data_IF_598783083422
#
_entry.id   IF_598783083422
#
_cell.length_a   1.000
_cell.length_b   1.000
_cell.length_c   1.000
_cell.angle_alpha   90.00
_cell.angle_beta   90.00
_cell.angle_gamma   90.00
#
_symmetry.space_group_name_H-M   'P 1'
#
loop_
_entity.id
_entity.type
_entity.pdbx_description
1 polymer ?
#
# COMPACT_ATOMS: atom_id res chain seq x y z
N UNK A 1 10.19 -11.50 32.67
CA UNK A 1 10.21 -11.65 31.19
C UNK A 1 9.28 -10.54 30.84
N UNK A 2 9.51 -9.68 29.82
CA UNK A 2 8.55 -9.47 28.98
C UNK A 2 7.66 -10.01 28.15
N UNK A 3 6.57 -10.53 27.81
CA UNK A 3 5.95 -11.01 26.62
C UNK A 3 6.80 -10.60 25.47
N UNK A 4 7.11 -11.35 24.75
CA UNK A 4 7.11 -11.17 23.44
C UNK A 4 6.26 -10.32 22.83
N UNK A 5 6.53 -9.21 21.64
CA UNK A 5 5.85 -8.18 21.47
C UNK A 5 5.23 -9.03 20.31
N UNK A 6 3.51 -8.38 20.73
CA UNK A 6 2.66 -9.39 19.28
C UNK A 6 2.86 -8.66 17.99
N UNK A 7 3.03 -9.48 16.96
CA UNK A 7 3.52 -9.27 15.80
C UNK A 7 2.98 -8.40 15.01
N UNK A 8 3.25 -7.16 14.28
CA UNK A 8 2.43 -6.41 13.49
C UNK A 8 1.92 -6.54 12.28
N UNK A 9 2.59 -7.62 11.58
CA UNK A 9 2.20 -8.56 10.53
C UNK A 9 1.73 -10.19 10.71
N UNK A 10 0.76 -10.31 10.51
CA UNK A 10 -0.04 -12.05 11.04
C UNK A 10 0.50 -12.58 9.79
N UNK A 11 1.33 -13.68 10.08
CA UNK A 11 1.23 -14.70 8.79
C UNK A 11 0.81 -15.90 9.07
N UNK A 12 -0.07 -16.50 8.17
CA UNK A 12 -0.63 -17.90 7.73
C UNK A 12 -1.11 -18.22 6.87
N UNK A 13 -0.69 -19.83 6.23
CA UNK A 13 -1.17 -20.32 5.06
C UNK A 13 -2.06 -21.05 5.08
N UNK A 14 -3.06 -21.19 4.30
CA UNK A 14 -4.14 -22.27 3.88
C UNK A 14 -4.55 -22.53 2.45
N UNK A 15 -4.81 -23.45 2.67
CA UNK A 15 -5.35 -23.93 0.86
C UNK A 15 -4.21 -23.20 0.00
N UNK A 16 -2.74 -23.04 -0.21
CA UNK A 16 -2.23 -22.75 -0.76
C UNK A 16 -1.83 -21.25 -0.76
N UNK A 17 -2.45 -20.63 -0.03
CA UNK A 17 -2.44 -18.96 -0.09
C UNK A 17 -2.03 -18.70 1.51
N UNK A 18 -1.13 -17.70 1.49
CA UNK A 18 -0.30 -16.95 2.19
C UNK A 18 -1.22 -15.97 2.51
N UNK A 19 -1.39 -15.62 4.05
CA UNK A 19 -2.10 -14.53 3.91
C UNK A 19 -1.29 -13.57 5.02
N UNK A 20 -1.01 -11.96 4.86
CA UNK A 20 -0.30 -11.28 5.26
C UNK A 20 -1.39 -10.41 6.20
N UNK A 21 -1.12 -10.41 7.33
CA UNK A 21 -2.36 -9.02 7.61
C UNK A 21 -1.86 -8.44 8.85
N UNK A 22 -1.92 -7.15 8.08
CA UNK A 22 -1.66 -5.60 8.76
C UNK A 22 -2.36 -5.80 9.96
N UNK A 23 -1.50 -5.91 11.19
CA UNK A 23 -2.14 -6.07 12.54
C UNK A 23 -2.19 -5.06 14.25
N UNK A 24 -1.81 -3.68 13.29
CA UNK A 24 -1.53 -2.65 14.44
C UNK A 24 -2.41 -1.20 14.26
N UNK A 25 -3.51 -2.33 14.87
CA UNK A 25 -4.88 -1.08 14.74
C UNK A 25 -5.35 0.05 15.35
N UNK A 26 -4.46 -0.49 16.74
CA UNK A 26 -3.88 1.17 17.48
C UNK A 26 -3.39 2.51 16.86
N UNK A 27 -2.67 2.09 15.79
CA UNK A 27 -1.62 3.31 15.25
C UNK A 27 -2.51 3.17 13.50
N UNK A 28 -3.57 2.55 13.43
CA UNK A 28 -4.88 2.25 11.92
C UNK A 28 -3.37 1.65 11.10
N UNK A 29 -2.94 0.84 11.72
CA UNK A 29 -1.80 -0.50 10.62
C UNK A 29 -0.78 1.12 10.02
N UNK A 30 -0.14 2.16 10.55
CA UNK A 30 0.57 3.14 9.88
C UNK A 30 1.96 2.32 9.61
N UNK A 31 2.52 2.65 8.64
CA UNK A 31 3.39 2.18 8.22
C UNK A 31 5.11 2.54 8.78
N UNK A 32 5.23 2.22 10.45
CA UNK A 32 5.99 2.39 10.86
C UNK A 32 7.49 1.06 10.75
N UNK A 33 8.71 1.52 10.55
CA UNK A 33 10.04 0.80 10.73
C UNK A 33 9.64 -0.99 10.61
N UNK A 34 9.34 -1.21 11.63
CA UNK A 34 9.23 -2.26 12.60
C UNK A 34 7.97 -3.49 11.15
N UNK A 35 6.66 -2.30 11.11
CA UNK A 35 5.58 -2.88 10.52
C UNK A 35 6.11 -3.50 9.10
N UNK A 36 7.09 -2.65 8.65
CA UNK A 36 7.38 -2.45 7.01
C UNK A 36 8.06 -3.91 7.13
N UNK A 37 9.29 -3.91 8.13
CA UNK A 37 10.40 -5.23 8.63
C UNK A 37 9.77 -6.60 7.95
N UNK A 38 8.10 -6.55 9.19
CA UNK A 38 7.29 -7.83 9.47
C UNK A 38 6.65 -8.06 7.60
N UNK A 39 6.17 -7.08 7.11
CA UNK A 39 5.65 -7.49 6.09
C UNK A 39 6.48 -7.71 4.57
N UNK A 40 7.96 -7.22 5.10
CA UNK A 40 8.89 -7.77 3.98
C UNK A 40 9.51 -9.09 4.55
N UNK A 41 9.38 -9.43 5.12
CA UNK A 41 10.03 -11.02 6.13
C UNK A 41 8.54 -11.63 5.47
N UNK A 42 7.51 -11.85 5.58
CA UNK A 42 5.93 -11.76 5.21
C UNK A 42 6.31 -12.36 3.83
N UNK A 43 6.45 -11.32 2.76
CA UNK A 43 6.60 -11.65 1.39
C UNK A 43 7.67 -12.60 1.09
N UNK A 44 8.95 -12.37 1.77
CA UNK A 44 10.10 -12.75 1.11
C UNK A 44 10.00 -14.89 2.09
N UNK A 45 9.26 -15.11 2.73
CA UNK A 45 8.58 -16.05 3.68
C UNK A 45 7.69 -17.23 2.60
N UNK A 46 6.68 -16.07 2.09
CA UNK A 46 5.60 -16.40 1.08
C UNK A 46 6.33 -17.05 -0.18
N UNK A 47 7.41 -15.86 -1.24
CA UNK A 47 8.61 -16.57 -1.83
C UNK A 47 8.51 -17.77 -1.77
N UNK A 48 9.62 -17.99 -0.52
CA UNK A 48 10.33 -19.64 -0.52
C UNK A 48 9.40 -20.62 -0.69
N UNK A 49 8.07 -20.25 0.21
CA UNK A 49 7.51 -21.93 0.58
C UNK A 49 6.59 -21.93 -1.23
N UNK A 50 7.19 -23.56 -1.14
CA UNK A 50 6.76 -24.17 -2.65
C UNK A 50 5.24 -24.05 -2.47
N UNK A 51 4.79 -24.38 -1.24
CA UNK A 51 3.56 -24.90 -1.13
C UNK A 51 2.38 -23.36 -1.69
N UNK A 52 2.57 -22.23 -1.34
CA UNK A 52 2.27 -20.74 -1.47
C UNK A 52 1.84 -20.49 -3.11
N UNK A 53 1.17 -20.57 -3.40
CA UNK A 53 0.63 -20.09 -4.82
C UNK A 53 0.13 -18.93 -5.08
N UNK A 54 -0.34 -18.03 -4.27
CA UNK A 54 -0.53 -16.78 -3.80
C UNK A 54 -0.38 -15.75 -2.84
N UNK A 55 -0.51 -14.93 -2.85
CA UNK A 55 -0.35 -14.01 -1.43
C UNK A 55 -1.61 -12.83 -1.31
N UNK A 56 -2.32 -13.24 0.32
CA UNK A 56 -3.58 -12.26 0.41
C UNK A 56 -2.95 -10.97 1.54
N UNK A 57 -2.63 -9.77 1.27
CA UNK A 57 -2.58 -8.39 2.04
C UNK A 57 -3.86 -8.11 2.25
N UNK A 58 -4.15 -8.03 3.80
CA UNK A 58 -5.19 -7.71 4.48
C UNK A 58 -4.61 -6.69 5.51
N UNK A 59 -5.97 -6.52 6.53
CA UNK A 59 -5.51 -5.61 7.81
C UNK A 59 -6.46 -6.47 9.25
N UNK A 60 -6.17 -6.16 9.99
CA UNK A 60 -7.29 -5.85 11.30
C UNK A 60 -7.97 -4.30 11.37
N UNK A 61 -8.75 -4.31 12.18
CA UNK A 61 -9.47 -3.04 12.36
C UNK A 61 -9.81 -2.34 11.50
N UNK A 62 -10.59 -0.92 11.32
CA UNK A 62 -11.30 -0.45 10.58
C UNK A 62 -10.09 0.39 9.11
N UNK A 63 -8.92 0.74 9.47
CA UNK A 63 -7.92 0.88 8.44
C UNK A 63 -7.08 -0.06 7.98
N UNK A 64 -6.90 -0.50 6.76
CA UNK A 64 -5.99 -0.82 5.76
C UNK A 64 -4.41 -0.67 6.08
N UNK A 65 -4.47 0.80 6.29
CA UNK A 65 -3.07 1.86 6.19
C UNK A 65 -3.43 3.14 5.80
N UNK A 66 -2.85 3.49 7.50
CA UNK A 66 -3.02 5.24 7.48
C UNK A 66 -1.72 6.09 6.69
N UNK A 67 -1.34 5.09 6.27
CA UNK A 67 0.62 5.63 5.42
C UNK A 67 1.55 5.71 6.33
N UNK A 68 2.57 6.85 6.26
CA UNK A 68 3.75 6.74 7.02
C UNK A 68 3.51 7.26 8.50
N UNK A 69 4.08 6.57 9.53
CA UNK A 69 4.02 6.60 10.91
C UNK A 69 4.74 8.04 11.06
N UNK A 70 3.86 9.02 11.28
CA UNK A 70 4.24 10.33 11.49
C UNK A 70 5.68 10.09 12.65
N UNK A 71 4.80 9.51 13.82
CA UNK A 71 5.68 9.53 15.16
C UNK A 71 7.19 9.45 14.75
N UNK A 72 7.26 8.59 13.76
CA UNK A 72 9.12 8.41 13.48
C UNK A 72 10.03 8.83 12.56
N UNK A 73 8.81 10.22 11.89
CA UNK A 73 9.37 11.52 11.17
C UNK A 73 9.98 12.33 11.75
N UNK A 74 10.97 12.35 12.52
CA UNK A 74 12.06 12.95 13.17
C UNK A 74 13.48 13.10 13.33
N UNK A 75 13.86 11.86 13.91
CA UNK A 75 15.57 11.36 14.34
C UNK A 75 15.60 11.01 13.19
N UNK A 76 16.71 10.94 11.88
CA UNK A 76 18.13 10.39 11.11
C UNK A 76 17.73 10.72 9.98
N UNK A 77 18.05 9.98 9.06
CA UNK A 77 17.97 10.18 7.11
C UNK A 77 16.55 10.28 6.83
N UNK A 78 16.55 11.08 6.11
CA UNK A 78 15.10 11.76 5.72
C UNK A 78 14.71 10.71 4.63
N UNK A 79 15.35 10.23 3.93
CA UNK A 79 15.20 9.53 3.10
C UNK A 79 14.89 7.80 3.18
N UNK A 80 15.21 7.72 4.79
CA UNK A 80 15.25 6.12 4.99
C UNK A 80 13.30 6.38 5.16
N UNK A 81 12.82 6.05 5.48
CA UNK A 81 11.25 6.16 5.30
C UNK A 81 10.38 6.11 3.72
N UNK A 82 10.39 6.94 2.83
CA UNK A 82 10.05 6.92 1.32
C UNK A 82 11.41 5.68 1.23
N UNK A 83 12.48 5.32 1.25
CA UNK A 83 13.56 4.11 1.18
C UNK A 83 12.68 2.98 1.51
N UNK A 84 12.29 2.98 2.55
CA UNK A 84 11.43 1.25 2.74
C UNK A 84 10.12 1.59 2.46
N UNK A 85 9.22 2.47 2.19
CA UNK A 85 8.16 2.30 1.19
C UNK A 85 8.10 1.86 -0.08
N UNK A 86 8.94 2.20 -0.63
CA UNK A 86 9.67 2.21 -2.35
C UNK A 86 9.84 0.61 -2.53
N UNK A 87 10.89 0.03 -1.42
CA UNK A 87 11.72 -1.08 -1.25
C UNK A 87 10.17 -2.09 -0.73
N UNK A 88 9.50 -1.98 0.05
CA UNK A 88 8.03 -3.28 0.59
C UNK A 88 7.61 -3.30 -0.81
N UNK A 89 7.09 -1.82 -1.27
CA UNK A 89 5.91 -1.84 -2.65
C UNK A 89 7.04 -2.64 -4.19
N UNK A 90 8.05 -2.30 -4.27
CA UNK A 90 9.12 -3.26 -4.95
C UNK A 90 9.02 -4.55 -4.54
N UNK A 91 9.32 -5.17 -3.62
CA UNK A 91 8.88 -6.03 -3.08
C UNK A 91 7.96 -7.56 -3.38
N UNK A 92 6.52 -6.46 -3.51
CA UNK A 92 5.24 -7.05 -3.92
C UNK A 92 5.20 -7.26 -5.16
N UNK A 93 5.59 -6.12 -6.16
CA UNK A 93 5.63 -6.70 -7.63
C UNK A 93 6.26 -7.64 -7.97
N UNK A 94 7.83 -7.40 -7.28
CA UNK A 94 8.61 -8.37 -8.06
C UNK A 94 8.65 -10.10 -7.61
N UNK A 95 7.77 -10.25 -6.32
CA UNK A 95 7.23 -11.39 -5.90
C UNK A 95 6.73 -12.38 -6.98
N UNK A 96 7.07 -13.59 -7.07
CA UNK A 96 7.29 -14.58 -7.87
C UNK A 96 5.73 -15.15 -7.91
N UNK A 97 4.96 -14.39 -6.89
CA UNK A 97 3.58 -15.12 -7.27
C UNK A 97 2.62 -13.83 -6.90
N UNK A 98 1.33 -14.10 -7.38
CA UNK A 98 -0.04 -12.92 -7.52
C UNK A 98 0.20 -12.42 -5.96
N UNK A 99 -0.23 -11.02 -5.44
CA UNK A 99 -0.50 -10.79 -4.45
C UNK A 99 -2.03 -9.83 -4.43
N UNK A 100 -2.69 -10.03 -3.55
CA UNK A 100 -3.84 -9.84 -3.96
C UNK A 100 -4.49 -9.08 -2.99
N UNK A 101 -4.54 -7.83 -3.06
CA UNK A 101 -4.96 -7.43 -1.79
C UNK A 101 -6.91 -7.01 -1.41
N UNK A 102 -7.04 -7.74 -0.06
CA UNK A 102 -8.24 -7.49 0.68
C UNK A 102 -8.38 -6.21 1.46
N UNK A 103 -9.42 -5.30 1.51
CA UNK A 103 -9.62 -4.24 1.82
C UNK A 103 -10.83 -3.95 2.28
N UNK A 104 -11.17 -3.44 3.66
CA UNK A 104 -12.28 -3.61 4.32
C UNK A 104 -12.21 -2.91 5.22
N UNK A 105 -11.48 -1.37 4.70
CA UNK A 105 -11.52 -0.34 5.21
C UNK A 105 -10.96 0.82 5.09
N UNK A 106 -10.50 2.01 5.73
CA UNK A 106 -9.59 3.15 4.86
C UNK A 106 -8.31 2.84 4.16
N UNK A 107 -8.09 3.53 3.73
CA UNK A 107 -6.55 3.50 2.92
C UNK A 107 -6.20 4.92 2.59
N UNK A 108 -5.09 5.45 3.27
CA UNK A 108 -4.54 6.50 3.05
C UNK A 108 -2.96 7.31 2.67
N UNK A 109 -2.79 7.61 1.92
CA UNK A 109 -1.42 8.25 1.53
C UNK A 109 -0.55 6.75 0.90
N UNK A 110 0.37 6.21 1.80
CA UNK A 110 1.30 4.96 1.69
C UNK A 110 0.60 3.55 1.59
N UNK A 111 -0.38 3.61 2.41
CA UNK A 111 -1.39 2.41 2.35
C UNK A 111 -1.84 2.11 0.73
N UNK A 112 -1.99 3.46 0.31
CA UNK A 112 -2.34 3.12 -1.59
C UNK A 112 -1.52 2.46 -2.33
N UNK A 113 -0.19 3.38 -2.04
CA UNK A 113 0.91 1.95 -2.83
C UNK A 113 1.06 0.76 -2.56
N UNK A 114 0.50 0.77 -1.07
CA UNK A 114 0.78 -1.08 -0.83
C UNK A 114 -0.80 -1.69 -1.77
N UNK A 115 -1.37 -1.17 -2.00
CA UNK A 115 -2.72 -1.36 -2.71
C UNK A 115 -2.78 -1.79 -4.11
N UNK A 116 -1.88 -0.43 -4.96
CA UNK A 116 -1.71 -0.27 -5.41
C UNK A 116 0.22 -1.10 -6.73
N UNK A 117 0.63 -1.04 -5.23
CA UNK A 117 1.43 -2.38 -5.88
C UNK A 117 0.94 -4.10 -5.67
N UNK A 118 0.16 -4.14 -5.06
CA UNK A 118 -0.60 -5.68 -4.93
C UNK A 118 -1.22 -5.83 -7.03
N UNK A 119 -0.66 -7.25 -7.22
CA UNK A 119 -1.34 -7.41 -8.80
C UNK A 119 -2.57 -7.70 -8.69
N UNK A 120 -3.61 -7.78 -8.04
CA UNK A 120 -5.32 -7.88 -7.55
C UNK A 120 -5.44 -6.96 -6.67
N UNK A 121 -6.67 -6.59 -6.49
CA UNK A 121 -6.88 -5.88 -5.26
C UNK A 121 -8.79 -5.54 -4.81
N UNK A 122 -9.13 -5.78 -4.11
CA UNK A 122 -10.85 -6.34 -3.68
C UNK A 122 -10.78 -5.35 -2.34
N UNK A 123 -12.10 -4.36 -3.04
CA UNK A 123 -12.44 -3.43 -1.56
C UNK A 123 -13.87 -3.80 -1.17
N UNK A 124 -14.09 -3.35 0.21
CA UNK A 124 -15.49 -3.51 0.30
C UNK A 124 -15.98 -2.27 0.63
N UNK A 125 -17.71 -2.00 1.12
CA UNK A 125 -18.51 -0.51 0.78
C UNK A 125 -17.69 0.30 1.47
N UNK A 126 -17.16 -0.35 2.85
CA UNK A 126 -16.72 0.52 4.06
C UNK A 126 -15.09 0.90 3.39
N UNK A 127 -14.53 0.58 2.23
CA UNK A 127 -13.14 0.86 1.82
C UNK A 127 -13.33 2.64 1.55
N UNK A 128 -12.55 3.59 1.80
CA UNK A 128 -12.63 4.72 1.34
C UNK A 128 -10.62 5.31 1.23
N UNK A 129 -10.35 5.57 0.26
CA UNK A 129 -9.08 5.91 -0.57
C UNK A 129 -8.85 7.70 -0.61
N UNK A 130 -7.58 8.25 -0.19
CA UNK A 130 -7.58 9.26 -0.70
C UNK A 130 -6.02 9.58 -0.51
N UNK A 131 -4.99 10.27 -1.64
CA UNK A 131 -4.15 10.78 -1.27
C UNK A 131 -4.27 11.81 -0.89
N UNK A 132 -3.62 11.98 0.45
CA UNK A 132 -3.90 12.88 1.59
C UNK A 132 -2.65 13.88 1.64
N UNK A 133 -1.62 13.73 0.83
CA UNK A 133 -0.13 14.36 1.03
C UNK A 133 -0.34 15.92 0.49
N UNK A 134 -1.04 15.99 -0.49
CA UNK A 134 -1.78 17.20 -1.18
C UNK A 134 -1.86 18.51 0.08
N UNK A 135 -2.74 17.54 1.07
CA UNK A 135 -3.40 18.19 2.28
C UNK A 135 -1.96 18.82 3.32
N UNK A 136 -1.20 18.00 3.04
CA UNK A 136 -0.29 18.05 4.26
C UNK A 136 0.99 19.24 3.64
N UNK A 137 1.05 19.28 2.52
CA UNK A 137 2.35 19.99 1.36
C UNK A 137 2.80 19.15 1.38
N UNK A 138 3.04 18.05 0.63
CA UNK A 138 3.41 16.92 0.47
C UNK A 138 2.77 16.72 -0.79
N UNK A 139 3.87 15.78 -1.78
CA UNK A 139 3.13 14.92 -2.93
C UNK A 139 3.40 13.30 -2.77
N UNK A 140 2.40 12.66 -3.66
CA UNK A 140 2.36 11.43 -3.03
C UNK A 140 3.72 10.59 -3.81
N UNK A 141 4.31 11.02 -4.17
CA UNK A 141 5.74 10.83 -5.04
C UNK A 141 5.95 9.49 -5.00
N UNK A 142 6.62 8.52 -4.16
CA UNK A 142 7.33 7.54 -3.81
C UNK A 142 5.98 6.13 -4.28
N UNK A 143 4.66 6.84 -3.68
CA UNK A 143 3.53 5.96 -4.06
C UNK A 143 3.56 5.95 -5.73
N UNK A 144 3.30 6.88 -6.39
CA UNK A 144 3.39 7.12 -7.66
C UNK A 144 3.96 6.16 -8.83
N UNK A 145 5.07 5.65 -8.36
CA UNK A 145 5.94 4.71 -8.55
C UNK A 145 4.60 3.44 -9.19
N UNK A 146 4.07 2.68 -8.31
CA UNK A 146 3.25 1.30 -8.16
C UNK A 146 2.11 2.33 -8.84
N UNK A 147 1.22 3.22 -8.80
CA UNK A 147 -0.20 3.95 -9.43
C UNK A 147 -0.20 3.79 -10.55
N UNK A 148 0.51 5.45 -10.80
CA UNK A 148 0.51 6.00 -11.98
C UNK A 148 0.65 5.10 -13.14
N UNK A 149 1.26 4.02 -13.64
CA UNK A 149 1.43 3.17 -14.52
C UNK A 149 -0.01 2.27 -14.68
N UNK A 150 -0.84 2.26 -13.49
CA UNK A 150 -2.20 1.45 -13.72
C UNK A 150 -3.31 2.42 -13.61
N UNK A 151 -3.16 3.58 -12.88
CA UNK A 151 -4.53 4.67 -12.75
C UNK A 151 -4.85 5.22 -14.14
N UNK A 152 -6.09 5.52 -14.07
CA UNK A 152 -6.32 6.65 -15.69
C UNK A 152 -5.85 7.68 -15.20
N UNK A 153 -5.92 8.16 -16.21
CA UNK A 153 -4.83 9.85 -15.95
C UNK A 153 -5.43 10.76 -15.30
N UNK A 154 -6.87 10.86 -16.25
CA UNK A 154 -7.58 11.82 -15.51
C UNK A 154 -8.22 11.62 -14.19
N UNK A 155 -8.35 10.17 -13.45
CA UNK A 155 -8.90 9.62 -11.93
C UNK A 155 -7.19 10.32 -11.42
N UNK A 156 -6.80 10.08 -11.76
CA UNK A 156 -4.78 10.40 -10.93
C UNK A 156 -5.23 11.89 -10.45
N UNK A 157 -5.15 12.30 -11.70
CA UNK A 157 -5.34 13.82 -11.89
C UNK A 157 -6.31 14.47 -10.64
N UNK A 158 -7.27 14.25 -10.94
CA UNK A 158 -8.12 14.79 -9.54
C UNK A 158 -8.37 14.26 -8.58
N UNK A 159 -7.90 13.06 -8.07
CA UNK A 159 -7.73 12.49 -6.79
C UNK A 159 -6.34 13.38 -6.21
N UNK A 160 -5.19 13.28 -6.96
CA UNK A 160 -4.06 13.46 -6.38
C UNK A 160 -3.81 14.89 -5.97
N UNK A 161 -4.66 15.78 -7.27
CA UNK A 161 -4.65 16.88 -6.68
C UNK A 161 -5.31 17.46 -5.56
N UNK A 162 -6.75 17.10 -5.25
CA UNK A 162 -7.40 17.77 -4.55
C UNK A 162 -7.49 16.86 -3.21
N UNK A 163 -7.25 15.73 -3.34
CA UNK A 163 -6.41 15.18 -1.88
C UNK A 163 -7.79 14.77 -1.02
N UNK A 164 -9.05 14.66 -2.14
CA UNK A 164 -10.31 13.97 -1.46
C UNK A 164 -10.69 12.57 -0.99
N UNK A 165 -11.64 12.40 -0.48
CA UNK A 165 -12.23 11.32 -0.28
C UNK A 165 -12.98 10.71 -1.24
N UNK A 166 -12.54 9.21 -1.63
CA UNK A 166 -13.25 8.36 -3.05
C UNK A 166 -13.66 7.18 -1.97
N UNK A 167 -14.59 6.70 -3.04
CA UNK A 167 -15.29 5.41 -2.64
C UNK A 167 -14.39 4.14 -3.33
N UNK A 168 -14.88 2.87 -2.72
CA UNK A 168 -14.68 2.11 -3.52
C UNK A 168 -14.90 1.73 -5.35
N UNK A 169 -16.14 1.46 -5.51
CA UNK A 169 -16.88 1.89 -6.54
C UNK A 169 -16.27 3.22 -7.81
N UNK A 170 -15.14 4.22 -7.56
CA UNK A 170 -14.71 5.43 -7.95
C UNK A 170 -13.23 4.63 -8.00
N UNK A 171 -12.83 4.05 -6.71
CA UNK A 171 -11.44 3.29 -6.83
C UNK A 171 -11.46 2.40 -7.70
N UNK A 172 -12.37 1.55 -7.95
CA UNK A 172 -12.33 0.93 -9.12
C UNK A 172 -12.58 1.13 -10.77
N UNK A 173 -13.17 2.04 -10.90
CA UNK A 173 -13.60 3.21 -12.13
C UNK A 173 -12.06 3.55 -12.71
N UNK A 174 -11.36 3.82 -11.13
CA UNK A 174 -10.29 4.34 -11.98
C UNK A 174 -8.79 3.63 -12.00
N UNK A 175 -9.32 2.26 -12.04
CA UNK A 175 -7.80 1.29 -11.69
C UNK A 175 -7.35 0.81 -10.52
N UNK A 176 -7.81 1.57 -9.60
CA UNK A 176 -6.75 1.09 -8.52
C UNK A 176 -7.10 0.06 -7.91
N UNK A 177 -8.82 -0.18 -7.92
CA UNK A 177 -8.99 -1.87 -7.63
C UNK A 177 -9.89 -2.65 -8.80
N UNK A 178 -9.38 -3.67 -8.84
CA UNK A 178 -10.03 -4.67 -9.53
C UNK A 178 -11.59 -4.75 -9.28
N UNK A 179 -11.86 -5.42 -8.39
CA UNK A 179 -13.34 -5.29 -7.57
C UNK A 179 -13.31 -4.07 -6.84
N UNK A 180 -14.98 -3.99 -6.61
CA UNK A 180 -15.47 -3.37 -5.81
C UNK A 180 -17.05 -4.38 -5.50
N UNK A 181 -16.58 -5.17 -4.13
CA UNK A 181 -17.82 -5.71 -3.84
C UNK A 181 -18.28 -5.52 -2.54
N UNK A 182 -19.58 -5.98 -2.77
CA UNK A 182 -19.98 -5.83 -1.27
C UNK A 182 -19.73 -7.14 0.06
N UNK A 183 -19.39 -7.71 -0.95
CA UNK A 183 -18.73 -9.26 0.04
C UNK A 183 -17.42 -8.96 -0.26
N UNK A 184 -16.26 -8.83 0.25
CA UNK A 184 -14.80 -9.11 -0.07
C UNK A 184 -14.52 -10.54 -0.18
N UNK A 185 -14.80 -11.20 1.22
CA UNK A 185 -14.54 -12.91 0.62
C UNK A 185 -15.22 -13.42 -0.52
N UNK A 186 -16.10 -13.24 -0.05
CA UNK A 186 -17.15 -14.03 -2.00
C UNK A 186 -16.51 -13.08 -2.93
N UNK A 187 -16.24 -12.35 -3.31
CA UNK A 187 -15.78 -11.94 -4.28
C UNK A 187 -14.17 -12.47 -4.41
N UNK A 188 -13.14 -12.69 -3.48
CA UNK A 188 -12.18 -12.86 -3.27
C UNK A 188 -11.80 -14.28 -4.11
N UNK A 189 -12.71 -15.75 -3.24
CA UNK A 189 -12.60 -16.81 -3.11
C UNK A 189 -12.19 -17.31 -4.60
N UNK A 190 -13.32 -16.82 -5.57
CA UNK A 190 -13.14 -17.49 -6.79
C UNK A 190 -11.89 -17.01 -7.51
N UNK A 191 -11.54 -15.77 -7.60
CA UNK A 191 -10.11 -14.91 -8.36
C UNK A 191 -8.84 -16.07 -6.99
N UNK A 192 -9.08 -16.49 -5.74
CA UNK A 192 -7.94 -17.31 -5.06
C UNK A 192 -7.90 -18.46 -5.92
N UNK A 193 -9.18 -19.29 -5.91
CA UNK A 193 -9.03 -20.75 -6.32
C UNK A 193 -8.98 -20.80 -8.03
N UNK A 194 -9.03 -19.50 -9.00
CA UNK A 194 -8.35 -19.55 -10.12
C UNK A 194 -6.92 -19.52 -10.32
N UNK A 195 -6.39 -19.02 -9.33
CA UNK A 195 -4.58 -18.55 -8.77
C UNK A 195 -4.04 -19.87 -8.36
N UNK A 196 -4.94 -20.91 -7.35
CA UNK A 196 -4.50 -22.29 -6.99
C UNK A 196 -4.61 -23.33 -8.66
N UNK A 197 -5.37 -22.81 -9.28
CA UNK A 197 -5.67 -24.14 -10.72
C UNK A 197 -4.40 -23.97 -11.20
N UNK A 198 -3.69 -22.24 -11.49
CA UNK A 198 -2.84 -21.94 -12.18
C UNK A 198 -0.97 -22.63 -11.89
N UNK A 199 -0.71 -22.82 -12.66
CA UNK A 199 1.07 -23.60 -12.48
C UNK A 199 1.62 -22.29 -11.74
N UNK A 200 2.78 -22.61 -10.90
CA UNK A 200 3.78 -21.20 -10.37
C UNK A 200 4.46 -20.82 -11.74
N UNK A 201 5.01 -21.86 -12.40
CA UNK A 201 6.13 -21.08 -13.53
C UNK A 201 4.80 -19.94 -14.44
N UNK A 202 4.14 -20.39 -14.44
CA UNK A 202 2.84 -19.70 -15.46
C UNK A 202 2.57 -18.38 -15.02
N UNK A 203 2.21 -18.61 -13.54
CA UNK A 203 1.97 -17.52 -12.90
C UNK A 203 3.39 -16.19 -12.29
N UNK A 204 4.42 -16.78 -12.53
CA UNK A 204 5.43 -16.20 -11.86
C UNK A 204 5.53 -15.09 -13.20
N UNK A 205 5.91 -16.23 -14.59
CA UNK A 205 5.69 -15.65 -15.88
C UNK A 205 5.23 -14.29 -16.45
N UNK A 206 3.79 -14.76 -15.99
CA UNK A 206 2.96 -13.70 -16.57
C UNK A 206 2.51 -12.32 -15.36
N UNK A 207 3.01 -12.69 -14.57
CA UNK A 207 3.29 -11.73 -13.74
C UNK A 207 3.95 -10.38 -13.96
N UNK A 208 5.63 -11.32 -14.01
CA UNK A 208 6.55 -10.17 -14.71
C UNK A 208 5.92 -9.21 -16.13
N UNK A 209 5.40 -10.31 -17.01
CA UNK A 209 4.31 -9.40 -18.17
C UNK A 209 3.20 -8.46 -17.74
N UNK A 210 2.69 -8.44 -16.97
CA UNK A 210 1.89 -7.53 -16.66
C UNK A 210 2.27 -6.55 -15.72
N UNK A 211 3.24 -6.84 -15.12
CA UNK A 211 3.87 -5.81 -14.13
C UNK A 211 5.38 -5.11 -14.61
N UNK A 212 5.45 -5.45 -15.80
CA UNK A 212 6.93 -4.57 -16.28
C UNK A 212 7.01 -3.13 -16.57
N UNK A 213 5.57 -2.65 -17.01
CA UNK A 213 5.58 -1.34 -16.94
C UNK A 213 5.79 -0.75 -15.52
N UNK A 214 5.52 -1.19 -14.57
CA UNK A 214 5.76 -0.78 -12.72
C UNK A 214 7.12 -1.38 -12.68
N UNK A 215 7.66 -1.92 -12.92
CA UNK A 215 9.17 -2.11 -12.93
C UNK A 215 10.44 -1.29 -13.17
N UNK A 216 9.50 -1.27 -14.77
CA UNK A 216 10.40 -0.08 -15.73
C UNK A 216 10.47 1.16 -14.98
N UNK A 217 9.01 1.54 -14.30
CA UNK A 217 9.02 2.94 -13.55
C UNK A 217 9.63 2.83 -12.01
N UNK A 218 9.51 2.23 -11.45
CA UNK A 218 10.64 1.75 -10.06
C UNK A 218 12.08 1.99 -10.22
N UNK A 219 12.48 1.42 -11.61
CA UNK A 219 14.13 1.38 -12.37
C UNK A 219 14.48 2.78 -12.50
N UNK A 220 13.86 3.26 -13.28
CA UNK A 220 13.69 4.58 -13.76
C UNK A 220 13.67 5.94 -12.95
N UNK A 221 12.73 5.92 -12.27
CA UNK A 221 12.43 7.00 -11.09
C UNK A 221 12.12 6.67 -9.92
N UNK A 222 13.14 5.55 -9.11
CA UNK A 222 12.82 4.96 -7.79
C UNK A 222 13.50 6.06 -6.90
N UNK A 223 15.04 6.35 -7.28
CA UNK A 223 15.72 7.23 -6.36
C UNK A 223 15.00 8.46 -6.46
N UNK A 224 14.80 9.12 -7.25
CA UNK A 224 14.44 10.41 -7.97
C UNK A 224 12.97 11.05 -7.16
N UNK A 225 12.21 9.54 -6.98
CA UNK A 225 11.03 9.91 -6.12
C UNK A 225 11.35 9.86 -4.41
N UNK A 226 12.54 8.95 -4.47
CA UNK A 226 12.31 8.97 -3.05
C UNK A 226 13.25 9.99 -2.46
N UNK A 227 14.02 10.76 -3.10
CA UNK A 227 14.11 12.37 -2.98
C UNK A 227 13.25 13.05 -2.65
N UNK A 228 12.37 13.11 -3.52
CA UNK A 228 11.50 14.06 -3.70
C UNK A 228 10.68 14.02 -2.50
N UNK A 229 10.28 12.73 -2.22
CA UNK A 229 9.38 12.50 -1.09
C UNK A 229 10.21 13.06 -0.14
N UNK A 230 11.62 12.70 0.76
CA UNK A 230 12.53 13.83 1.27
C UNK A 230 12.82 14.48 1.71
N UNK A 231 12.81 15.93 0.18
CA UNK A 231 12.60 16.90 0.14
C UNK A 231 11.38 17.77 0.88
N UNK A 232 10.60 17.22 0.01
CA UNK A 232 9.08 17.77 0.48
C UNK A 232 8.77 17.11 2.56
N UNK A 233 9.16 16.18 2.62
CA UNK A 233 8.77 16.03 3.90
C UNK A 233 9.70 16.91 5.04
N UNK A 234 11.00 17.64 4.47
CA UNK A 234 11.77 18.78 5.45
C UNK A 234 11.26 20.20 5.00
N UNK A 235 10.36 20.41 4.25
CA UNK A 235 9.83 21.37 4.29
C UNK A 235 9.58 22.46 5.44
N UNK A 236 9.12 23.58 4.99
CA UNK A 236 8.07 24.16 6.17
C UNK A 236 6.93 23.78 5.84
N UNK A 237 6.34 24.23 4.31
CA UNK A 237 4.76 23.70 4.12
C UNK A 237 3.75 22.41 5.07
N UNK A 238 5.18 21.28 5.17
CA UNK A 238 5.13 19.52 5.14
C UNK A 238 4.90 19.96 6.83
N UNK A 239 5.57 21.05 7.81
CA UNK A 239 5.52 21.18 9.39
C UNK A 239 4.54 21.38 9.40
N UNK A 240 4.15 22.59 8.60
CA UNK A 240 2.76 23.13 8.95
C UNK A 240 1.74 22.23 9.07
N UNK A 241 1.44 21.46 7.34
CA UNK A 241 0.20 20.72 7.22
C UNK A 241 0.48 19.78 8.09
N UNK A 242 1.38 19.20 9.05
CA UNK A 242 1.19 17.79 9.74
C UNK A 242 1.20 18.19 11.24
N UNK A 243 1.79 20.02 11.47
CA UNK A 243 1.20 20.37 13.20
C UNK A 243 -0.72 20.95 12.80
N UNK A 244 -0.77 21.47 11.75
CA UNK A 244 -2.68 21.84 11.41
C UNK A 244 -3.34 20.21 11.98
N UNK A 245 -2.34 19.32 10.76
CA UNK A 245 -3.46 17.76 11.24
C UNK A 245 -3.56 17.59 12.57
N UNK A 246 -2.74 17.52 12.97
CA UNK A 246 -2.53 16.93 14.77
C UNK A 246 -3.25 17.97 15.13
N UNK A 247 -3.22 19.25 15.15
CA UNK A 247 -3.96 20.60 16.24
C UNK A 247 -5.36 20.17 15.78
N UNK A 248 -5.74 19.16 13.95
CA UNK A 248 -7.18 19.26 13.59
C UNK A 248 -7.64 21.06 13.51
N UNK A 249 -6.79 21.73 13.04
CA UNK A 249 -6.74 23.30 12.75
C UNK A 249 -6.76 23.21 10.63
N UNK A 250 -7.22 24.14 10.25
CA UNK A 250 -6.85 24.26 8.98
C UNK A 250 -5.25 24.87 8.86
N UNK A 251 -4.41 24.04 7.69
CA UNK A 251 -3.47 25.25 7.81
C UNK A 251 -3.60 26.40 7.31
N UNK A 252 -2.62 27.01 7.16
CA UNK A 252 -2.23 28.26 7.10
C UNK A 252 -2.42 29.06 5.62
N UNK A 253 -2.22 27.95 4.70
CA UNK A 253 -2.86 28.13 3.19
C UNK A 253 -3.77 27.79 2.69
N UNK A 254 -5.31 27.83 3.95
CA UNK A 254 -6.36 27.53 3.42
C UNK A 254 -7.43 28.35 4.08
N UNK A 255 -6.76 29.44 4.85
CA UNK A 255 -8.18 30.69 5.13
C UNK A 255 -8.20 31.60 4.13
#
# INVERSE_FOLDING_TARGET
MNAPAEPLVRYHVDRAVATLTLDSPRNRNALSAALVAELEQGLADAAKDPSVRAVVLTHTGNTFCAGADLSEATDGDPTANPRRLVAAMRAIVELPKPVVARVDGHVRAGGLGLVGACDLAVAGPKGTFAFTEVRLGLAPAAISLALLPRLDPRGAARWYLTGSVFDSAEAQRIGLLTEAADDTAAALEPLLEALRLASPQGLAETKRLVTADVLRTFSRDGESMVAQSALLFGSDEAREGMRAFLERRPPTWAE
#
